data_IF_597958227222
#
_entry.id   IF_597958227222
#
_cell.length_a   1.000
_cell.length_b   1.000
_cell.length_c   1.000
_cell.angle_alpha   90.00
_cell.angle_beta   90.00
_cell.angle_gamma   90.00
#
_symmetry.space_group_name_H-M   'P 1'
#
loop_
_entity.id
_entity.type
_entity.pdbx_description
1 polymer ?
#
# COMPACT_ATOMS: atom_id res chain seq x y z
N UNK A 1 27.18 4.02 18.40
CA UNK A 1 27.12 4.94 17.20
C UNK A 1 28.05 6.45 17.59
N UNK A 2 29.18 6.37 16.47
CA UNK A 2 29.66 7.95 16.58
C UNK A 2 29.25 8.82 15.81
N UNK A 3 27.73 9.09 15.67
CA UNK A 3 26.91 10.07 14.74
C UNK A 3 27.17 10.65 13.58
N UNK A 4 28.28 9.51 12.31
CA UNK A 4 28.58 9.78 11.49
C UNK A 4 27.01 10.01 10.54
N UNK A 5 26.78 11.29 9.43
CA UNK A 5 25.38 10.86 8.20
C UNK A 5 25.89 9.38 8.00
N UNK A 6 24.76 8.33 8.02
CA UNK A 6 24.48 7.39 7.21
C UNK A 6 23.62 7.68 5.51
N UNK A 7 23.89 7.28 4.56
CA UNK A 7 22.98 7.86 3.22
C UNK A 7 23.06 6.15 2.47
N UNK A 8 21.93 6.00 2.09
CA UNK A 8 21.93 4.62 1.45
C UNK A 8 21.35 4.76 -0.18
N UNK A 9 22.39 4.48 -0.75
CA UNK A 9 22.27 4.77 -2.74
C UNK A 9 22.10 3.63 -2.84
N UNK A 10 20.80 3.07 -3.74
CA UNK A 10 20.76 1.76 -4.08
C UNK A 10 20.52 1.21 -5.17
N UNK A 11 21.33 0.59 -5.88
CA UNK A 11 20.86 0.19 -7.35
C UNK A 11 19.37 -0.66 -7.54
N UNK A 12 18.60 -0.23 -7.94
CA UNK A 12 17.16 -0.51 -8.46
C UNK A 12 17.56 -1.19 -9.79
N UNK A 13 17.53 -2.31 -10.65
CA UNK A 13 17.55 -3.09 -11.81
C UNK A 13 16.50 -2.44 -12.52
N UNK A 14 14.79 -2.84 -11.85
CA UNK A 14 13.82 -2.25 -12.74
C UNK A 14 13.50 -1.01 -13.23
N UNK A 15 14.61 -0.24 -12.70
CA UNK A 15 14.84 1.73 -13.21
C UNK A 15 15.90 1.46 -14.39
N UNK A 16 17.04 0.18 -14.45
CA UNK A 16 17.68 0.31 -15.66
C UNK A 16 16.81 -0.41 -16.60
N UNK A 17 15.41 -1.35 -16.23
CA UNK A 17 15.08 -1.75 -17.48
C UNK A 17 14.10 -0.70 -17.89
N UNK A 18 13.09 0.54 -17.11
CA UNK A 18 12.71 1.36 -17.50
C UNK A 18 13.57 2.16 -18.48
N UNK A 19 14.58 2.55 -17.81
CA UNK A 19 15.45 3.49 -18.83
C UNK A 19 16.01 3.31 -20.39
N UNK A 20 16.32 1.47 -20.30
CA UNK A 20 16.40 0.90 -21.29
C UNK A 20 15.62 0.70 -22.60
N UNK A 21 14.29 0.61 -21.55
CA UNK A 21 12.66 0.21 -22.20
C UNK A 21 12.47 1.83 -23.29
N UNK A 22 12.43 2.61 -22.41
CA UNK A 22 12.21 4.24 -23.12
C UNK A 22 13.27 4.69 -24.26
N UNK A 23 14.48 4.20 -24.36
CA UNK A 23 15.61 4.10 -25.07
C UNK A 23 15.20 3.61 -26.59
N UNK A 24 15.06 2.42 -25.90
CA UNK A 24 14.24 1.86 -27.30
C UNK A 24 13.38 2.07 -28.12
N UNK A 25 12.16 2.48 -26.90
CA UNK A 25 10.80 2.98 -27.71
C UNK A 25 11.73 4.60 -28.88
N UNK A 26 12.19 5.38 -28.53
CA UNK A 26 12.94 6.47 -29.09
C UNK A 26 13.60 5.87 -30.47
N UNK A 27 14.58 5.05 -30.23
CA UNK A 27 14.95 4.17 -31.21
C UNK A 27 14.11 3.90 -32.28
N UNK A 28 13.26 2.72 -32.12
CA UNK A 28 12.00 2.26 -32.59
C UNK A 28 11.19 2.57 -33.70
N UNK A 29 10.39 3.87 -32.79
CA UNK A 29 9.18 4.51 -32.94
C UNK A 29 9.86 5.98 -33.49
N UNK A 30 10.72 6.40 -32.82
CA UNK A 30 11.08 8.21 -32.66
C UNK A 30 10.39 8.70 -31.57
N UNK A 31 9.65 8.35 -30.64
CA UNK A 31 9.02 9.25 -29.42
C UNK A 31 9.58 8.98 -28.57
N UNK A 32 9.62 10.10 -28.40
CA UNK A 32 10.72 10.43 -26.57
C UNK A 32 9.58 10.98 -25.23
N UNK A 33 9.36 9.77 -25.06
CA UNK A 33 8.94 10.11 -23.59
C UNK A 33 9.49 9.46 -21.80
N UNK A 34 9.47 9.85 -21.07
CA UNK A 34 9.80 9.55 -20.17
C UNK A 34 8.71 8.87 -18.67
N UNK A 35 9.11 8.10 -18.12
CA UNK A 35 8.52 7.17 -16.87
C UNK A 35 7.21 8.04 -16.18
N UNK A 36 7.92 9.15 -16.10
CA UNK A 36 7.09 10.32 -15.50
C UNK A 36 5.83 11.31 -16.21
N UNK A 37 5.86 10.58 -17.90
CA UNK A 37 4.74 11.10 -18.77
C UNK A 37 3.57 10.23 -19.05
N UNK A 38 4.20 9.35 -18.22
CA UNK A 38 2.90 7.87 -17.93
C UNK A 38 1.48 8.53 -17.52
N UNK A 39 0.51 7.85 -18.51
CA UNK A 39 -0.79 8.58 -17.63
C UNK A 39 -1.33 7.84 -16.58
N UNK A 40 -2.06 7.54 -15.20
CA UNK A 40 -1.87 6.72 -13.70
C UNK A 40 -2.91 5.80 -14.42
N UNK A 41 -3.73 5.73 -15.27
CA UNK A 41 -5.22 5.46 -15.30
C UNK A 41 -5.47 5.22 -17.06
N UNK A 42 -4.35 4.32 -17.31
CA UNK A 42 -4.11 2.93 -18.68
C UNK A 42 -4.90 2.29 -18.64
N UNK A 43 -6.07 1.76 -19.18
CA UNK A 43 -7.11 0.63 -19.47
C UNK A 43 -6.23 -0.62 -20.02
N UNK A 44 -5.12 -0.08 -20.72
CA UNK A 44 -4.37 -1.67 -21.40
C UNK A 44 -3.21 -1.91 -19.94
N UNK A 45 -2.91 -0.91 -19.48
CA UNK A 45 -1.49 -1.70 -17.91
C UNK A 45 -2.53 -2.11 -17.19
N UNK A 46 -3.77 -1.67 -16.45
CA UNK A 46 -4.41 -2.56 -15.46
C UNK A 46 -5.63 -3.77 -16.18
N UNK A 47 -5.49 -3.86 -17.03
CA UNK A 47 -5.74 -5.29 -18.20
C UNK A 47 -4.97 -6.04 -18.00
N UNK A 48 -3.74 -5.75 -18.31
CA UNK A 48 -2.35 -6.59 -18.42
C UNK A 48 -2.66 -7.01 -17.09
N UNK A 49 -2.50 -6.13 -16.18
CA UNK A 49 -2.12 -7.13 -14.58
C UNK A 49 -3.50 -7.73 -13.76
N UNK A 50 -4.44 -7.36 -14.22
CA UNK A 50 -5.94 -8.22 -14.25
C UNK A 50 -5.90 -9.38 -14.86
N UNK A 51 -5.42 -9.77 -16.09
CA UNK A 51 -4.96 -10.96 -16.69
C UNK A 51 -4.30 -11.66 -16.01
N UNK A 52 -3.43 -11.24 -15.10
CA UNK A 52 -2.63 -11.69 -14.08
C UNK A 52 -0.59 -12.08 -15.28
N UNK A 53 -1.07 -11.12 -16.53
CA UNK A 53 0.53 -11.30 -17.13
C UNK A 53 1.65 -10.55 -16.42
N UNK A 54 2.19 -10.70 -15.43
CA UNK A 54 2.88 -10.08 -14.65
C UNK A 54 4.37 -10.56 -14.70
N UNK A 55 4.19 -11.28 -16.19
CA UNK A 55 6.33 -11.88 -15.83
C UNK A 55 7.01 -10.23 -16.47
N UNK A 56 8.42 -10.16 -15.48
CA UNK A 56 8.76 -9.03 -15.81
C UNK A 56 8.14 -7.63 -15.09
N UNK A 57 7.38 -7.62 -14.08
CA UNK A 57 6.28 -6.66 -13.85
C UNK A 57 6.89 -6.54 -12.58
N UNK A 58 7.34 -5.70 -11.77
CA UNK A 58 8.19 -4.92 -10.75
C UNK A 58 7.38 -5.29 -9.78
N UNK A 59 7.76 -5.83 -8.28
CA UNK A 59 6.91 -6.64 -7.21
C UNK A 59 5.88 -7.51 -7.34
N UNK A 60 5.31 -8.36 -8.73
CA UNK A 60 4.40 -8.77 -9.09
C UNK A 60 3.99 -10.32 -9.62
N UNK A 61 5.58 -10.69 -9.50
CA UNK A 61 5.98 -11.80 -10.49
C UNK A 61 6.01 -13.16 -9.90
N UNK A 62 5.72 -13.08 -8.47
CA UNK A 62 5.66 -14.41 -7.97
C UNK A 62 4.32 -14.76 -8.10
N UNK A 63 4.41 -16.67 -8.04
CA UNK A 63 2.91 -16.91 -8.28
C UNK A 63 1.73 -16.89 -7.49
N UNK A 64 1.95 -16.99 -6.45
CA UNK A 64 1.20 -16.28 -5.37
C UNK A 64 0.39 -14.75 -5.39
N UNK A 65 1.41 -14.13 -6.09
CA UNK A 65 0.96 -12.28 -6.53
C UNK A 65 0.14 -12.37 -7.46
N UNK A 66 0.62 -13.02 -8.67
CA UNK A 66 0.17 -13.36 -9.72
C UNK A 66 -1.67 -13.52 -9.52
N UNK A 67 -1.49 -15.12 -8.65
CA UNK A 67 -2.91 -15.32 -8.55
C UNK A 67 -3.39 -13.75 -8.24
N UNK A 68 -3.42 -13.63 -6.90
CA UNK A 68 -3.85 -12.38 -6.14
C UNK A 68 -3.95 -11.34 -7.04
N UNK A 69 -3.12 -10.54 -8.00
CA UNK A 69 -3.55 -9.55 -8.94
C UNK A 69 -4.49 -9.58 -9.96
N UNK A 70 -4.88 -10.84 -10.29
CA UNK A 70 -5.55 -11.60 -11.55
C UNK A 70 -7.13 -11.50 -10.38
N UNK A 71 -6.88 -12.20 -9.15
CA UNK A 71 -8.69 -12.13 -7.96
C UNK A 71 -8.82 -10.80 -8.38
N UNK A 72 -8.06 -9.61 -7.55
CA UNK A 72 -8.10 -8.27 -7.43
C UNK A 72 -8.32 -7.63 -8.81
N UNK A 73 -7.69 -7.42 -9.92
CA UNK A 73 -8.15 -6.64 -10.99
C UNK A 73 -7.62 -5.79 -11.20
N UNK A 74 -6.51 -4.64 -10.60
CA UNK A 74 -6.55 -3.69 -9.91
C UNK A 74 -6.91 -2.30 -11.05
N UNK A 75 -7.57 -1.21 -10.41
CA UNK A 75 -7.90 -0.54 -11.57
C UNK A 75 -7.26 0.86 -11.43
N UNK A 76 -7.00 0.99 -9.89
CA UNK A 76 -5.78 2.50 -9.55
C UNK A 76 -4.46 2.23 -8.56
N UNK A 77 -3.54 3.11 -8.88
CA UNK A 77 -2.17 2.53 -8.09
C UNK A 77 -2.76 2.21 -6.52
N UNK A 78 -3.55 2.94 -5.86
CA UNK A 78 -4.06 1.93 -4.63
C UNK A 78 -4.61 0.95 -4.42
N UNK A 79 -4.77 0.32 -5.54
CA UNK A 79 -5.02 -0.84 -5.62
C UNK A 79 -3.83 -1.93 -5.30
N UNK A 80 -2.63 -1.33 -6.71
CA UNK A 80 -1.68 -2.32 -6.21
C UNK A 80 -0.60 -1.70 -5.05
N UNK A 81 -0.37 -0.43 -4.38
CA UNK A 81 -0.08 -0.17 -3.53
C UNK A 81 -0.75 -1.36 -2.03
N UNK A 82 -2.02 -1.56 -2.11
CA UNK A 82 -2.53 -2.19 -1.23
C UNK A 82 -1.79 -3.66 -1.12
N UNK A 83 -2.27 -4.22 -2.44
CA UNK A 83 -1.72 -5.31 -2.62
C UNK A 83 -0.12 -5.89 -1.84
N UNK A 84 0.64 -4.74 -2.60
CA UNK A 84 2.34 -4.93 -2.15
C UNK A 84 2.08 -4.86 -0.83
N UNK A 85 1.66 -4.23 0.13
CA UNK A 85 1.24 -3.68 1.25
C UNK A 85 0.95 -5.00 2.23
N UNK A 86 -0.49 -5.82 1.26
CA UNK A 86 -1.06 -6.83 1.68
C UNK A 86 -0.27 -8.49 1.82
N UNK A 87 0.70 -8.30 0.80
CA UNK A 87 1.45 -9.36 0.22
C UNK A 87 2.30 -9.97 0.83
N UNK A 88 2.30 -9.97 2.43
CA UNK A 88 3.73 -10.77 3.11
C UNK A 88 2.72 -11.40 4.76
N UNK A 89 3.22 -12.61 5.26
CA UNK A 89 3.35 -13.20 6.10
C UNK A 89 2.47 -12.29 7.19
N UNK A 90 1.18 -12.66 8.24
CA UNK A 90 0.61 -11.95 8.94
C UNK A 90 -0.71 -11.46 7.90
N UNK A 91 -0.86 -9.71 7.21
CA UNK A 91 -1.52 -9.52 6.85
C UNK A 91 -2.02 -10.32 5.24
N UNK A 92 -1.49 -10.83 4.82
CA UNK A 92 -2.22 -11.70 3.88
C UNK A 92 -3.83 -12.34 3.60
N UNK A 93 -3.86 -12.46 5.13
CA UNK A 93 -4.85 -13.33 5.26
C UNK A 93 -6.65 -12.21 5.43
N UNK A 94 -6.04 -10.75 5.29
CA UNK A 94 -6.95 -9.80 4.99
C UNK A 94 -7.02 -9.69 3.23
N UNK A 95 -6.07 -9.98 2.22
CA UNK A 95 -6.35 -9.97 0.68
C UNK A 95 -7.52 -10.45 0.60
N UNK A 96 -8.04 -11.63 0.94
CA UNK A 96 -9.54 -12.26 0.64
C UNK A 96 -10.39 -11.28 1.05
N UNK A 97 -10.71 -10.56 2.53
CA UNK A 97 -11.81 -9.89 2.50
C UNK A 97 -11.32 -7.99 1.31
N UNK A 98 -10.17 -7.77 1.32
CA UNK A 98 -10.27 -6.51 0.35
C UNK A 98 -10.60 -6.74 -1.25
N UNK A 99 -10.35 -8.35 -1.32
CA UNK A 99 -11.11 -7.91 -2.95
C UNK A 99 -12.45 -8.29 -2.80
N UNK A 100 -12.69 -8.90 -2.52
CA UNK A 100 -14.32 -8.99 -1.89
C UNK A 100 -14.94 -7.86 -1.86
N UNK A 101 -14.53 -6.98 -1.02
CA UNK A 101 -15.10 -5.39 -0.59
C UNK A 101 -14.75 -4.52 -2.62
N UNK A 102 -13.21 -4.87 -2.82
CA UNK A 102 -13.64 -3.97 -3.92
C UNK A 102 -14.28 -4.92 -5.01
N UNK A 103 -14.70 -5.64 -5.22
CA UNK A 103 -15.87 -6.02 -6.21
C UNK A 103 -17.16 -6.23 -5.56
N UNK A 104 -17.49 -5.54 -4.66
CA UNK A 104 -19.09 -5.30 -3.60
C UNK A 104 -19.80 -6.58 -3.43
N UNK A 105 -18.78 -7.70 -3.26
CA UNK A 105 -19.05 -9.16 -2.74
C UNK A 105 -18.88 -9.35 -1.28
N UNK A 106 -18.55 -8.39 -0.53
CA UNK A 106 -18.58 -8.26 0.60
C UNK A 106 -19.08 -6.46 1.55
N UNK A 107 -19.59 -6.78 2.24
CA UNK A 107 -20.03 -5.80 2.82
C UNK A 107 -18.98 -4.92 3.47
N UNK A 108 -18.45 -3.42 2.98
CA UNK A 108 -17.47 -2.50 3.45
C UNK A 108 -17.98 -1.93 4.92
N UNK A 109 -17.44 -2.58 6.07
CA UNK A 109 -17.89 -1.88 6.80
C UNK A 109 -16.75 -0.93 7.78
N UNK A 110 -17.25 0.16 7.90
CA UNK A 110 -16.78 0.76 9.29
C UNK A 110 -16.34 0.95 10.77
N UNK A 111 -15.46 1.04 11.06
CA UNK A 111 -16.24 0.99 13.02
C UNK A 111 -16.41 2.31 13.49
N UNK A 112 -16.46 3.48 12.45
CA UNK A 112 -17.20 4.29 12.69
C UNK A 112 -17.07 5.13 11.33
N UNK A 113 -18.32 6.24 11.56
CA UNK A 113 -18.96 6.95 9.84
C UNK A 113 -16.97 7.84 9.80
N UNK A 114 -16.64 8.55 10.78
CA UNK A 114 -15.41 9.29 11.12
C UNK A 114 -14.44 9.07 10.12
N UNK A 115 -14.30 7.26 10.22
CA UNK A 115 -13.58 6.29 9.89
C UNK A 115 -13.75 6.44 8.25
N UNK A 116 -14.59 6.67 7.38
CA UNK A 116 -15.21 6.34 6.51
C UNK A 116 -14.11 6.90 5.33
N UNK A 117 -13.20 8.27 5.28
CA UNK A 117 -12.76 8.81 3.92
C UNK A 117 -11.28 8.26 4.53
N UNK A 118 -10.90 7.60 5.49
CA UNK A 118 -9.55 7.09 6.04
C UNK A 118 -9.31 5.95 5.12
N UNK A 119 -10.41 4.95 5.30
CA UNK A 119 -10.18 3.46 5.09
C UNK A 119 -11.42 3.11 3.92
N UNK A 120 -11.61 4.00 2.97
CA UNK A 120 -12.12 3.77 1.92
C UNK A 120 -11.48 3.70 0.58
N UNK A 121 -9.90 4.24 0.63
CA UNK A 121 -9.33 3.51 -0.19
C UNK A 121 -8.74 2.15 -0.14
N UNK A 122 -9.35 1.50 1.01
CA UNK A 122 -8.23 0.64 1.57
C UNK A 122 -9.76 -0.42 1.92
N UNK A 123 -10.80 -0.26 1.50
CA UNK A 123 -12.08 -0.82 1.37
C UNK A 123 -12.84 -1.36 3.01
N UNK A 124 -12.34 -0.13 4.05
CA UNK A 124 -12.54 -0.66 5.12
C UNK A 124 -10.94 -1.71 6.01
N UNK A 125 -10.34 -2.37 5.18
CA UNK A 125 -9.70 -2.65 5.85
C UNK A 125 -8.24 -1.82 6.10
N UNK A 126 -7.44 -1.71 7.55
CA UNK A 126 -6.09 -1.32 8.02
C UNK A 126 -5.05 -1.60 6.89
N UNK A 127 -4.77 -1.38 6.66
CA UNK A 127 -3.01 -2.06 5.68
C UNK A 127 -1.63 -0.65 6.21
N UNK A 128 -2.10 0.08 6.42
CA UNK A 128 -1.24 1.53 6.33
C UNK A 128 -0.96 1.70 8.11
N UNK A 129 0.37 2.18 7.59
CA UNK A 129 0.64 2.71 9.64
C UNK A 129 0.02 3.78 9.55
N UNK A 130 0.01 4.66 8.39
CA UNK A 130 -0.41 5.97 8.73
C UNK A 130 -1.98 6.07 8.78
N UNK A 131 -2.62 4.97 8.89
CA UNK A 131 -4.50 4.92 9.12
C UNK A 131 -3.99 4.73 10.46
N UNK A 132 -3.15 4.16 11.31
CA UNK A 132 -3.32 4.12 12.50
C UNK A 132 -3.14 4.98 13.26
N UNK A 133 -1.86 5.76 12.54
CA UNK A 133 -1.70 7.15 13.46
C UNK A 133 -2.56 8.27 13.25
N UNK A 134 -3.59 8.44 11.99
CA UNK A 134 -4.37 8.92 12.02
C UNK A 134 -5.80 9.01 12.55
N UNK A 135 -6.36 7.54 12.59
CA UNK A 135 -7.33 7.03 13.56
C UNK A 135 -6.89 7.43 15.27
N UNK A 136 -5.46 7.88 15.88
CA UNK A 136 -5.19 8.20 16.69
C UNK A 136 -5.65 9.73 16.66
N UNK A 137 -4.72 10.54 16.10
CA UNK A 137 -5.60 11.34 15.98
C UNK A 137 -7.03 12.28 16.05
N UNK A 138 -7.52 11.48 14.95
CA UNK A 138 -9.21 11.70 14.83
C UNK A 138 -9.99 10.98 15.83
N UNK A 139 -9.74 9.77 16.15
CA UNK A 139 -10.52 9.77 18.27
C UNK A 139 -9.57 10.07 19.29
N UNK A 140 -8.54 9.51 19.49
CA UNK A 140 -7.62 10.04 20.66
C UNK A 140 -7.44 11.33 20.74
N UNK A 141 -7.55 12.29 19.50
CA UNK A 141 -6.71 13.54 20.15
C UNK A 141 -5.40 13.51 20.08
N UNK A 142 -4.64 12.38 19.34
CA UNK A 142 -3.48 12.32 19.15
C UNK A 142 -2.69 13.44 18.86
N UNK A 143 -1.18 14.20 18.92
CA UNK A 143 -0.69 14.75 17.68
C UNK A 143 0.08 13.48 17.08
N UNK A 144 0.87 13.89 15.95
CA UNK A 144 1.25 13.04 14.59
C UNK A 144 2.71 12.10 15.67
N UNK A 145 3.12 12.72 16.53
CA UNK A 145 4.19 12.29 17.64
C UNK A 145 3.92 11.52 18.28
N UNK A 146 2.99 11.77 18.89
CA UNK A 146 2.47 10.55 20.12
C UNK A 146 1.74 9.67 19.08
N UNK A 147 1.25 9.51 17.94
CA UNK A 147 0.16 8.47 17.47
C UNK A 147 1.78 7.77 16.92
N UNK A 148 2.87 8.24 16.22
CA UNK A 148 3.98 7.27 16.07
C UNK A 148 4.24 6.48 17.11
N UNK A 149 4.88 6.93 19.01
CA UNK A 149 4.78 6.17 19.86
C UNK A 149 3.36 5.32 20.04
N UNK A 150 2.68 5.37 20.04
CA UNK A 150 1.39 4.45 20.50
C UNK A 150 1.94 3.31 19.04
N UNK A 151 1.68 3.75 17.90
CA UNK A 151 2.19 3.06 16.79
C UNK A 151 3.51 2.02 16.93
N UNK A 152 4.67 2.60 17.36
CA UNK A 152 5.84 1.47 17.70
C UNK A 152 5.72 0.96 18.83
N UNK A 153 4.77 1.15 19.91
CA UNK A 153 4.42 0.64 21.09
C UNK A 153 3.54 -0.94 20.89
N UNK A 154 2.30 -0.61 20.13
CA UNK A 154 1.47 -1.80 19.42
C UNK A 154 2.23 -2.56 19.04
N UNK A 155 3.32 -2.58 17.48
CA UNK A 155 4.21 -3.46 17.20
C UNK A 155 4.64 -4.01 18.10
N UNK A 156 5.71 -3.66 19.12
CA UNK A 156 5.91 -4.13 20.15
C UNK A 156 5.49 -5.04 21.28
N UNK A 157 3.99 -4.87 21.09
CA UNK A 157 3.24 -5.39 21.73
C UNK A 157 3.52 -5.46 23.30
N UNK A 158 3.76 -4.76 23.45
CA UNK A 158 4.07 -4.17 25.44
C UNK A 158 3.26 -3.70 26.08
N UNK A 159 2.06 -5.10 26.85
CA UNK A 159 1.46 -4.79 27.70
C UNK A 159 0.91 -3.82 28.41
N UNK A 160 1.95 -3.41 29.37
CA UNK A 160 2.06 -2.21 30.21
C UNK A 160 1.66 -0.67 29.54
N UNK A 161 2.66 -0.96 28.07
CA UNK A 161 2.39 0.12 27.14
C UNK A 161 0.91 0.47 26.95
N UNK A 162 0.49 -0.56 26.56
CA UNK A 162 -0.86 -1.18 25.63
C UNK A 162 -1.60 -0.63 26.39
N UNK A 163 -1.50 -0.90 27.63
CA UNK A 163 -3.02 -0.35 28.59
C UNK A 163 -2.78 1.17 28.88
N UNK A 164 -1.56 1.74 29.30
CA UNK A 164 -1.65 3.58 29.17
C UNK A 164 -2.12 3.83 28.32
N UNK A 165 -2.02 3.46 27.07
CA UNK A 165 -2.58 3.85 25.73
C UNK A 165 -3.57 3.37 25.65
N UNK A 166 -4.46 2.55 26.15
CA UNK A 166 -5.55 2.34 25.97
C UNK A 166 -6.43 3.20 26.68
N UNK A 167 -5.97 3.57 28.22
CA UNK A 167 -6.38 4.80 28.81
C UNK A 167 -6.52 5.92 28.27
N UNK A 168 -5.56 6.25 27.80
CA UNK A 168 -5.49 7.70 27.32
C UNK A 168 -5.71 7.55 25.66
N UNK A 169 -6.15 7.13 25.06
CA UNK A 169 -7.06 6.93 23.48
C UNK A 169 -8.67 7.36 24.20
N UNK A 170 -9.21 6.30 24.88
CA UNK A 170 -10.33 6.04 25.30
C UNK A 170 -10.75 8.04 26.19
N UNK A 171 -9.86 8.55 26.98
CA UNK A 171 -9.75 9.79 27.62
C UNK A 171 -9.88 10.78 26.51
N UNK A 172 -9.57 10.19 25.59
CA UNK A 172 -9.24 11.57 24.32
C UNK A 172 -10.40 11.36 23.73
N UNK A 173 -11.10 10.12 23.15
CA UNK A 173 -12.09 10.16 22.33
C UNK A 173 -13.37 10.37 23.11
N UNK A 174 -13.55 9.98 24.08
CA UNK A 174 -14.66 11.05 25.12
C UNK A 174 -14.69 12.19 25.21
N UNK A 175 -13.55 12.83 25.57
CA UNK A 175 -13.36 14.38 25.08
C UNK A 175 -14.32 14.76 23.24
N UNK A 176 -13.77 14.19 22.86
CA UNK A 176 -14.08 14.40 21.59
C UNK A 176 -15.85 14.19 21.36
N UNK A 177 -16.36 13.53 22.37
CA UNK A 177 -17.88 13.09 22.07
C UNK A 177 -17.85 11.55 21.55
N UNK A 178 -17.21 11.14 21.56
CA UNK A 178 -17.45 9.37 20.97
C UNK A 178 -17.20 8.70 22.57
N UNK A 179 -18.70 7.39 22.57
CA UNK A 179 -18.99 6.78 23.66
C UNK A 179 -17.62 5.78 23.89
N UNK A 180 -17.58 5.37 25.24
CA UNK A 180 -16.71 4.46 25.41
C UNK A 180 -16.44 3.41 24.97
N UNK A 181 -17.47 2.62 24.51
CA UNK A 181 -17.75 1.36 23.13
C UNK A 181 -16.97 1.89 22.18
N UNK A 182 -17.23 2.95 21.57
CA UNK A 182 -16.43 3.12 20.32
C UNK A 182 -15.21 3.56 20.30
N UNK A 183 -14.86 4.09 21.27
CA UNK A 183 -13.19 4.09 21.67
C UNK A 183 -12.78 2.79 22.12
N UNK A 184 -13.42 2.00 22.71
CA UNK A 184 -12.84 0.60 22.87
C UNK A 184 -12.83 -0.65 21.61
N UNK A 185 -13.72 -0.38 21.12
CA UNK A 185 -14.02 -0.65 19.60
C UNK A 185 -12.85 -0.44 18.29
N UNK A 186 -12.78 0.53 18.37
CA UNK A 186 -11.24 1.27 17.31
C UNK A 186 -10.33 1.06 17.88
N UNK A 187 -10.03 0.94 18.97
CA UNK A 187 -8.37 0.70 19.75
C UNK A 187 -8.52 -0.84 19.71
N UNK A 188 -8.82 -1.78 19.85
CA UNK A 188 -8.98 -2.73 19.71
C UNK A 188 -8.73 -3.38 18.18
N UNK A 189 -9.54 -3.06 17.28
CA UNK A 189 -8.97 -2.91 15.52
C UNK A 189 -7.91 -2.59 15.35
N UNK A 190 -7.17 -1.58 15.88
CA UNK A 190 -5.83 -1.08 15.34
C UNK A 190 -5.11 -1.99 16.06
N UNK A 191 -5.13 -2.65 17.27
CA UNK A 191 -3.84 -3.20 17.81
C UNK A 191 -3.41 -4.87 17.18
N UNK A 192 -3.98 -5.27 16.33
CA UNK A 192 -3.50 -6.31 15.71
C UNK A 192 -3.07 -6.27 14.62
N UNK A 193 -3.09 -4.89 14.34
CA UNK A 193 -2.85 -3.96 12.94
C UNK A 193 -1.57 -3.80 13.22
N UNK A 194 -1.40 -2.80 14.07
CA UNK A 194 -0.09 -2.06 14.13
C UNK A 194 1.30 -2.83 14.08
N UNK A 195 1.08 -4.32 14.80
CA UNK A 195 2.60 -5.20 14.18
C UNK A 195 2.46 -5.39 12.94
N UNK A 196 1.49 -5.26 12.03
CA UNK A 196 1.35 -5.67 10.33
C UNK A 196 0.95 -4.38 9.67
N UNK A 197 0.98 -3.27 10.01
CA UNK A 197 0.68 -2.04 9.35
C UNK A 197 2.08 -1.75 8.32
N UNK A 198 1.80 -0.83 7.16
CA UNK A 198 2.75 -1.15 6.37
C UNK A 198 3.06 0.31 6.00
N UNK A 199 4.67 1.00 5.81
CA UNK A 199 4.36 2.39 5.44
C UNK A 199 4.07 2.29 4.05
N UNK A 200 3.15 4.02 4.03
CA UNK A 200 2.23 4.08 2.56
C UNK A 200 3.22 4.75 1.61
N UNK A 201 3.86 5.65 2.08
CA UNK A 201 4.41 6.17 1.14
C UNK A 201 5.64 5.39 0.15
N UNK A 202 5.92 4.38 1.52
CA UNK A 202 7.14 3.12 0.24
C UNK A 202 6.27 2.05 -0.70
N UNK A 203 4.94 2.25 -0.22
CA UNK A 203 4.27 1.14 -0.88
C UNK A 203 3.81 1.88 -2.22
N UNK A 204 3.89 3.30 -2.12
CA UNK A 204 2.47 3.78 -3.29
C UNK A 204 3.77 3.84 -3.68
N UNK A 205 5.20 4.47 -3.90
CA UNK A 205 6.41 4.62 -4.67
C UNK A 205 6.36 3.94 -5.51
N UNK A 206 6.82 2.19 -4.46
CA UNK A 206 6.79 1.23 -5.30
C UNK A 206 5.63 0.14 -6.32
N UNK A 207 4.58 0.87 -5.64
CA UNK A 207 3.15 1.48 -6.98
C UNK A 207 3.71 1.74 -8.34
N UNK A 208 3.88 3.10 -7.84
CA UNK A 208 4.10 3.23 -9.26
C UNK A 208 5.22 2.94 -10.52
N UNK A 209 6.28 2.22 -9.23
CA UNK A 209 7.35 1.73 -10.36
C UNK A 209 6.77 0.41 -11.34
N UNK A 210 5.81 -0.67 -10.15
CA UNK A 210 4.85 -1.87 -10.72
C UNK A 210 3.92 -1.41 -11.95
N UNK A 211 3.41 -0.25 -11.57
CA UNK A 211 2.59 0.57 -12.66
C UNK A 211 3.39 0.76 -14.13
N UNK A 212 4.13 0.97 -14.01
CA UNK A 212 5.10 2.05 -15.14
C UNK A 212 5.50 0.34 -16.08
N UNK A 213 6.34 -0.70 -15.16
CA UNK A 213 6.46 -1.64 -15.83
C UNK A 213 5.13 -2.52 -16.67
N UNK A 214 4.26 -2.74 -15.51
CA UNK A 214 2.98 -2.93 -16.62
C UNK A 214 2.44 -2.00 -17.91
N UNK A 215 2.94 -0.70 -17.96
CA UNK A 215 2.44 0.12 -18.44
C UNK A 215 3.04 -0.17 -20.01
N UNK A 216 4.67 -0.43 -19.51
CA UNK A 216 5.28 -0.60 -21.21
C UNK A 216 5.40 -1.26 -21.18
N UNK A 217 5.40 -2.85 -20.36
CA UNK A 217 5.02 -4.14 -20.96
C UNK A 217 3.08 -3.96 -22.15
N UNK A 218 2.42 -3.11 -21.40
CA UNK A 218 0.98 -3.16 -22.38
C UNK A 218 1.04 -2.72 -23.33
N UNK A 219 2.05 -1.57 -23.46
CA UNK A 219 2.26 -0.53 -24.72
C UNK A 219 2.77 -0.31 -25.79
N UNK A 220 4.28 -0.66 -25.09
CA UNK A 220 5.23 -1.08 -25.84
C UNK A 220 6.12 -2.32 -26.13
N UNK A 221 5.34 -4.00 -25.47
CA UNK A 221 5.48 -4.76 -25.71
C UNK A 221 6.86 -5.78 -26.27
N UNK A 222 7.72 -5.44 -27.26
CA UNK A 222 8.68 -5.49 -27.61
C UNK A 222 9.79 -5.18 -27.10
N UNK A 223 9.84 -3.56 -27.28
CA UNK A 223 10.89 -2.75 -25.84
C UNK A 223 11.03 -3.19 -24.91
N UNK A 224 9.61 -3.48 -24.36
CA UNK A 224 9.70 -2.86 -22.85
C UNK A 224 10.06 -5.00 -22.70
N UNK A 225 9.72 -6.18 -23.18
CA UNK A 225 10.40 -7.42 -23.29
C UNK A 225 11.69 -7.48 -23.63
N UNK A 226 12.39 -6.85 -24.70
CA UNK A 226 13.60 -6.53 -25.19
C UNK A 226 14.52 -5.85 -23.73
N UNK A 227 14.54 -5.12 -23.28
CA UNK A 227 14.49 -4.27 -21.86
C UNK A 227 14.97 -5.33 -20.97
N UNK A 228 13.91 -6.17 -20.41
CA UNK A 228 13.61 -7.95 -19.82
C UNK A 228 14.84 -8.63 -19.73
N UNK A 229 14.90 -9.00 -20.61
CA UNK A 229 16.30 -10.07 -21.52
C UNK A 229 17.68 -9.74 -21.20
N UNK A 230 17.67 -8.17 -21.50
CA UNK A 230 18.97 -7.48 -21.75
C UNK A 230 19.44 -7.04 -20.48
N UNK A 231 18.61 -7.17 -19.33
CA UNK A 231 18.65 -6.79 -17.71
C UNK A 231 19.41 -7.75 -16.89
#
# INVERSE_FOLDING_TARGET
DVGLLKMDFLGLANLSILDQCVKLIAETTGEHMGVYDVPIDDEKAFKTLGDGDTFGVFQLESAGMRKNIKLLKPTTINDLAAMIALYRPGPMEHIGTFIEAKHGRAEISYPHDDLRDLLEPTYGVLVYQDQVMLIAQAFGGYTLGEADILRKAMGKKIASVMAAEHEKFSAGALKKGYTQEQADTVFELMAPFAGYGFNKAHAVSYAYIAYWTAYFKANYPTEYIAAVLDS
#
